data_IF_233557131847
#
_entry.id   IF_233557131847
#
_cell.length_a   1.000
_cell.length_b   1.000
_cell.length_c   1.000
_cell.angle_alpha   90.00
_cell.angle_beta   90.00
_cell.angle_gamma   90.00
#
_symmetry.space_group_name_H-M   'P 1'
#
loop_
_entity.id
_entity.type
_entity.pdbx_description
1 polymer ?
#
# COMPACT_ATOMS: atom_id res chain seq x y z
N UNK A 1 -24.29 9.10 24.71
CA UNK A 1 -25.41 9.44 26.44
C UNK A 1 -26.60 8.26 26.41
N UNK A 2 -26.46 7.70 25.27
CA UNK A 2 -28.25 6.71 25.00
C UNK A 2 -27.11 5.17 25.65
N UNK A 3 -25.89 4.99 25.45
CA UNK A 3 -25.36 3.46 26.36
C UNK A 3 -25.36 3.90 27.81
N UNK A 4 -24.93 4.62 28.33
CA UNK A 4 -25.01 5.45 29.89
C UNK A 4 -26.59 5.38 31.18
N UNK A 5 -27.67 4.80 30.36
CA UNK A 5 -28.68 5.19 30.96
C UNK A 5 -29.23 4.09 32.10
N UNK A 6 -28.09 3.29 32.47
CA UNK A 6 -28.10 2.36 33.78
C UNK A 6 -27.11 1.83 34.41
N UNK A 7 -26.33 3.64 34.94
CA UNK A 7 -24.75 3.11 35.42
C UNK A 7 -24.36 2.66 35.55
N UNK A 8 -23.94 1.36 34.52
CA UNK A 8 -23.03 0.43 34.27
C UNK A 8 -23.22 0.18 32.54
N UNK A 9 -22.26 -0.17 31.66
CA UNK A 9 -21.96 0.00 30.55
C UNK A 9 -20.87 -1.16 30.24
N UNK A 10 -21.39 -2.53 29.17
CA UNK A 10 -20.37 -2.79 29.09
C UNK A 10 -20.08 -2.36 27.31
N UNK A 11 -18.28 -1.79 27.02
CA UNK A 11 -18.67 -1.67 25.95
C UNK A 11 -17.17 -2.39 25.62
N UNK A 12 -17.21 -3.10 23.86
CA UNK A 12 -16.24 -3.51 23.33
C UNK A 12 -14.65 -2.90 23.13
N UNK A 13 -14.11 -3.79 23.67
CA UNK A 13 -12.69 -3.53 24.17
C UNK A 13 -11.57 -2.44 23.28
N UNK A 14 -12.47 -2.74 21.62
CA UNK A 14 -11.71 -1.45 20.55
C UNK A 14 -12.10 0.00 21.29
N UNK A 15 -13.18 0.02 21.90
CA UNK A 15 -13.53 1.49 22.32
C UNK A 15 -13.15 1.88 23.62
N UNK A 16 -12.33 0.98 24.11
CA UNK A 16 -11.39 1.77 25.29
C UNK A 16 -10.91 2.89 25.43
N UNK A 17 -10.13 3.17 24.24
CA UNK A 17 -9.18 3.58 24.27
C UNK A 17 -9.59 5.17 23.94
N UNK A 18 -10.88 5.23 23.03
CA UNK A 18 -11.28 6.24 22.30
C UNK A 18 -12.45 6.79 23.58
N UNK A 19 -12.72 5.68 24.68
CA UNK A 19 -13.45 6.46 25.90
C UNK A 19 -12.63 6.87 26.96
N UNK A 20 -11.45 6.40 27.19
CA UNK A 20 -10.52 6.87 27.99
C UNK A 20 -9.68 8.47 27.62
N UNK A 21 -9.55 8.25 26.46
CA UNK A 21 -9.48 9.87 25.82
C UNK A 21 -10.83 10.96 26.07
N UNK A 22 -11.76 10.73 25.99
CA UNK A 22 -13.34 11.23 26.14
C UNK A 22 -13.21 11.63 27.40
N UNK A 23 -12.68 10.68 28.61
CA UNK A 23 -13.24 11.08 29.44
C UNK A 23 -12.04 11.42 30.53
N UNK A 24 -11.11 11.53 30.51
CA UNK A 24 -9.84 12.65 30.33
C UNK A 24 -10.06 13.83 30.55
N UNK A 25 -11.28 14.60 29.16
CA UNK A 25 -11.48 16.17 29.26
C UNK A 25 -12.40 16.67 29.80
N UNK A 26 -13.39 15.53 30.81
CA UNK A 26 -14.54 16.32 31.12
C UNK A 26 -14.73 16.22 32.73
N UNK A 27 -14.85 16.99 33.53
CA UNK A 27 -14.94 17.25 34.91
C UNK A 27 -16.47 16.87 35.59
N UNK A 28 -16.99 16.71 34.31
CA UNK A 28 -18.46 16.67 34.91
C UNK A 28 -19.33 15.50 35.07
N UNK A 29 -18.50 14.17 34.96
CA UNK A 29 -18.89 12.48 35.37
C UNK A 29 -17.85 12.14 36.29
N UNK A 30 -18.07 11.51 37.22
CA UNK A 30 -17.14 10.84 37.76
C UNK A 30 -17.63 9.42 37.30
N UNK A 31 -16.31 8.64 37.01
CA UNK A 31 -16.59 7.27 36.19
C UNK A 31 -15.53 6.31 36.73
N UNK A 32 -15.85 5.30 36.93
CA UNK A 32 -15.22 4.51 37.45
C UNK A 32 -15.17 3.08 36.96
N UNK A 33 -13.77 3.18 36.30
CA UNK A 33 -13.23 2.09 35.03
C UNK A 33 -12.57 0.59 35.95
N UNK A 34 -13.07 -0.14 35.42
CA UNK A 34 -12.74 -1.53 36.08
C UNK A 34 -11.15 -2.09 36.26
N UNK A 35 -10.58 -3.34 36.82
CA UNK A 35 -9.45 -3.37 36.34
C UNK A 35 -8.72 -3.84 34.86
N UNK A 36 -9.98 -4.73 34.03
CA UNK A 36 -9.66 -4.74 32.82
C UNK A 36 -9.81 -3.86 31.93
N UNK A 37 -10.28 -2.51 32.08
CA UNK A 37 -10.52 -1.64 31.15
C UNK A 37 -9.22 -1.05 31.25
N UNK A 38 -8.50 -1.03 32.48
CA UNK A 38 -7.25 -0.05 32.51
C UNK A 38 -6.19 -0.89 32.94
N UNK A 39 -6.16 -2.55 32.76
CA UNK A 39 -5.52 -2.42 32.27
C UNK A 39 -5.06 -2.93 30.40
N UNK A 40 -6.05 -2.80 30.17
CA UNK A 40 -6.30 -2.83 28.51
C UNK A 40 -5.61 -1.43 28.29
N UNK A 41 -5.84 -0.13 28.70
CA UNK A 41 -5.96 1.16 28.53
C UNK A 41 -3.68 1.16 28.52
N UNK A 42 -3.22 0.60 29.98
CA UNK A 42 -1.78 0.68 30.13
C UNK A 42 -1.44 -0.23 29.08
N UNK A 43 -1.69 -1.79 28.93
CA UNK A 43 -0.74 -2.18 27.54
C UNK A 43 -1.05 -1.89 26.01
N UNK A 44 -1.72 -0.96 25.42
CA UNK A 44 -1.72 -0.36 24.76
C UNK A 44 -0.84 0.87 24.67
N UNK A 45 -0.82 1.77 26.15
CA UNK A 45 0.06 2.25 25.70
C UNK A 45 1.33 2.40 26.48
N UNK A 46 1.40 1.71 26.91
CA UNK A 46 3.15 1.08 27.33
C UNK A 46 3.94 0.42 26.27
N UNK A 47 3.42 -0.30 25.45
CA UNK A 47 3.64 -1.26 24.71
C UNK A 47 5.04 -2.06 25.62
N UNK A 48 4.32 -2.74 26.00
CA UNK A 48 5.48 -3.16 27.31
C UNK A 48 6.23 -4.34 26.34
N UNK A 49 7.91 -3.39 26.50
CA UNK A 49 9.16 -4.44 25.29
C UNK A 49 9.27 -5.45 26.06
N UNK A 50 9.23 -5.28 27.23
CA UNK A 50 9.77 -6.30 28.16
C UNK A 50 8.68 -7.72 28.25
N UNK A 51 7.56 -7.72 27.35
CA UNK A 51 7.29 -9.16 27.58
C UNK A 51 7.41 -9.66 26.17
N UNK A 52 7.78 -8.97 25.58
CA UNK A 52 8.04 -9.69 24.04
C UNK A 52 9.34 -9.60 23.70
N UNK A 53 9.79 -10.66 22.98
CA UNK A 53 11.36 -10.69 22.46
C UNK A 53 11.35 -10.75 21.24
N UNK A 54 12.47 -9.98 20.12
CA UNK A 54 13.00 -9.69 19.28
C UNK A 54 13.78 -11.12 18.96
N UNK A 55 13.43 -11.78 18.29
CA UNK A 55 14.40 -13.06 17.97
C UNK A 55 15.62 -12.35 17.48
N UNK A 56 17.07 -13.10 17.77
CA UNK A 56 18.38 -12.18 18.40
C UNK A 56 19.21 -12.21 16.73
N UNK A 57 18.73 -12.94 15.74
CA UNK A 57 19.56 -12.27 14.64
C UNK A 57 18.59 -10.96 14.20
N UNK A 58 17.44 -10.84 14.20
CA UNK A 58 16.57 -9.75 13.40
C UNK A 58 17.01 -8.57 14.37
N UNK A 59 17.44 -8.82 15.63
CA UNK A 59 17.79 -7.73 16.69
C UNK A 59 18.77 -7.32 16.47
N UNK A 60 19.43 -7.46 15.78
CA UNK A 60 21.12 -6.84 14.81
C UNK A 60 20.97 -5.74 14.17
N UNK A 61 19.82 -6.18 13.19
CA UNK A 61 19.48 -5.69 11.74
C UNK A 61 18.16 -4.71 12.08
N UNK A 62 17.51 -4.88 12.84
CA UNK A 62 16.37 -4.04 13.08
C UNK A 62 17.00 -2.82 13.21
N UNK A 63 16.33 -1.30 12.85
CA UNK A 63 16.52 0.08 13.42
C UNK A 63 15.40 -0.08 14.33
N UNK A 64 15.73 0.98 15.40
CA UNK A 64 15.07 1.44 16.41
C UNK A 64 13.30 1.79 16.39
N UNK A 65 13.27 2.41 15.40
CA UNK A 65 11.48 2.81 14.88
C UNK A 65 11.04 1.01 14.60
N UNK A 66 11.81 0.38 13.69
CA UNK A 66 11.30 -1.06 13.62
C UNK A 66 11.29 -1.86 14.83
N UNK A 67 12.05 -2.02 15.84
CA UNK A 67 12.06 -2.77 16.96
C UNK A 67 10.50 -1.86 17.61
N UNK A 68 10.36 -0.66 17.49
CA UNK A 68 8.64 -0.30 18.20
C UNK A 68 7.70 -0.86 17.16
N UNK A 69 7.56 -0.68 15.89
CA UNK A 69 7.00 -1.26 14.91
C UNK A 69 6.55 -2.94 15.32
N UNK A 70 7.41 -3.53 15.27
CA UNK A 70 7.69 -5.03 16.08
C UNK A 70 6.94 -5.15 17.15
N UNK A 71 7.62 -4.43 18.56
CA UNK A 71 6.73 -3.92 19.67
C UNK A 71 4.76 -3.86 19.57
N UNK A 72 4.54 -3.28 18.58
CA UNK A 72 3.18 -2.23 18.34
C UNK A 72 2.51 -3.87 17.85
N UNK A 73 2.80 -4.64 16.88
CA UNK A 73 2.47 -5.38 15.97
C UNK A 73 1.81 -6.36 17.03
N UNK A 74 2.83 -6.36 18.03
CA UNK A 74 2.56 -8.11 19.16
C UNK A 74 1.30 -7.52 20.13
N UNK A 75 1.54 -6.05 20.50
CA UNK A 75 0.67 -5.67 21.62
C UNK A 75 -0.59 -5.45 21.02
N UNK A 76 -1.40 -5.20 19.42
CA UNK A 76 -1.91 -5.42 19.24
C UNK A 76 -2.78 -6.88 19.25
N UNK A 77 -1.63 -7.60 18.71
CA UNK A 77 -2.32 -9.03 18.51
C UNK A 77 -2.13 -9.44 19.85
N UNK A 78 -1.81 -9.28 20.66
CA UNK A 78 -1.65 -9.65 22.10
C UNK A 78 -3.21 -9.24 22.52
N UNK A 79 -3.95 -7.92 22.07
CA UNK A 79 -4.65 -7.56 23.08
C UNK A 79 -6.16 -7.85 21.61
N UNK A 80 -5.86 -8.60 20.94
CA UNK A 80 -6.98 -9.26 19.68
C UNK A 80 -7.26 -8.15 18.67
N UNK A 81 -6.63 -7.15 18.88
CA UNK A 81 -7.04 -6.22 17.90
C UNK A 81 -6.27 -5.98 16.10
N UNK A 82 -6.84 -5.82 15.10
CA UNK A 82 -6.34 -5.44 14.13
C UNK A 82 -5.59 -4.13 13.61
N UNK A 83 -4.70 -4.17 13.10
CA UNK A 83 -3.99 -2.13 12.67
C UNK A 83 -3.28 -2.19 11.56
N UNK A 84 -2.92 -0.64 11.07
CA UNK A 84 -2.55 -0.41 9.98
C UNK A 84 -1.09 -0.15 10.23
N UNK A 85 -0.23 -0.44 9.60
CA UNK A 85 1.42 -0.14 9.41
C UNK A 85 1.37 0.71 8.21
N UNK A 86 1.44 1.83 8.63
CA UNK A 86 1.35 2.71 7.34
C UNK A 86 2.56 3.81 6.85
N UNK A 87 3.93 2.88 7.42
CA UNK A 87 4.98 3.46 7.27
C UNK A 87 5.74 3.94 6.10
N UNK A 88 5.95 5.05 5.76
CA UNK A 88 6.55 5.72 4.52
C UNK A 88 7.18 3.98 3.44
N UNK A 89 6.87 4.50 2.05
CA UNK A 89 7.99 3.31 1.42
C UNK A 89 9.33 3.22 1.41
N UNK A 90 9.74 2.49 2.12
CA UNK A 90 11.70 1.72 2.27
C UNK A 90 11.39 2.02 3.61
N UNK A 91 10.79 2.10 4.36
CA UNK A 91 10.93 2.39 5.86
C UNK A 91 10.69 0.15 6.25
N UNK A 92 11.13 -0.45 5.48
CA UNK A 92 11.05 -1.60 5.54
C UNK A 92 10.15 -2.59 6.61
N UNK A 93 8.90 -1.94 6.61
CA UNK A 93 7.37 -2.49 6.97
C UNK A 93 7.51 -4.00 7.01
N UNK A 94 8.19 -4.61 5.52
CA UNK A 94 7.80 -6.38 4.98
C UNK A 94 8.84 -6.92 6.20
N UNK A 95 9.76 -5.99 6.31
CA UNK A 95 10.85 -6.77 7.25
C UNK A 95 10.32 -6.48 8.64
N UNK A 96 9.68 -5.68 9.16
CA UNK A 96 9.02 -5.54 10.97
C UNK A 96 7.94 -6.60 10.77
N UNK A 97 7.07 -7.37 9.72
CA UNK A 97 6.11 -8.39 9.61
C UNK A 97 7.08 -9.41 9.52
N UNK A 98 8.26 -9.60 8.65
CA UNK A 98 9.29 -11.02 8.98
C UNK A 98 9.70 -11.68 10.30
N UNK A 99 9.78 -9.95 11.19
CA UNK A 99 10.44 -10.36 12.40
C UNK A 99 9.00 -10.86 13.34
N UNK A 100 8.16 -10.25 13.00
CA UNK A 100 6.86 -10.92 13.73
C UNK A 100 6.31 -12.07 13.88
N UNK A 101 6.26 -12.54 12.32
CA UNK A 101 6.03 -13.94 12.18
C UNK A 101 7.33 -14.45 12.34
N UNK A 102 8.81 -14.26 12.54
CA UNK A 102 9.25 -15.65 12.84
C UNK A 102 9.20 -15.56 14.53
N UNK A 103 9.12 -14.30 15.19
CA UNK A 103 8.47 -14.76 16.22
C UNK A 103 7.45 -15.60 17.25
N UNK A 104 6.61 -15.25 16.49
CA UNK A 104 5.96 -16.16 16.90
C UNK A 104 5.58 -17.68 16.21
N UNK A 105 6.44 -18.07 15.33
CA UNK A 105 6.54 -19.10 14.59
C UNK A 105 7.72 -19.85 15.92
N UNK A 106 8.55 -18.69 16.40
CA UNK A 106 9.64 -19.54 17.64
C UNK A 106 8.87 -19.75 19.00
N UNK A 107 7.96 -18.42 19.11
CA UNK A 107 7.67 -18.91 20.47
C UNK A 107 6.04 -20.07 20.79
N UNK A 108 5.91 -20.48 19.42
CA UNK A 108 4.97 -21.42 19.67
C UNK A 108 4.72 -22.82 19.97
N UNK A 109 4.17 -23.83 21.12
CA UNK A 109 4.57 -25.02 21.26
C UNK A 109 4.41 -25.83 19.88
N UNK A 110 5.15 -27.06 19.71
CA UNK A 110 4.76 -28.10 18.99
C UNK A 110 2.73 -28.39 18.74
N UNK A 111 2.19 -28.34 17.66
CA UNK A 111 1.12 -28.66 17.72
C UNK A 111 0.06 -27.36 17.28
N UNK A 112 0.42 -26.19 17.78
CA UNK A 112 -0.25 -25.01 17.75
C UNK A 112 -0.38 -24.53 16.07
N UNK A 113 -1.47 -24.34 15.85
CA UNK A 113 -1.40 -23.58 14.55
C UNK A 113 -1.00 -22.29 14.57
N UNK A 114 -0.15 -22.14 13.79
CA UNK A 114 0.67 -20.88 13.70
C UNK A 114 0.63 -20.32 11.86
N UNK A 115 -0.13 -20.74 11.57
CA UNK A 115 -0.39 -20.96 9.78
C UNK A 115 -0.71 -19.03 9.46
N UNK A 116 0.00 -18.43 8.34
CA UNK A 116 0.01 -17.27 8.30
C UNK A 116 0.11 -16.88 6.77
N UNK A 117 -1.33 -15.83 6.56
CA UNK A 117 -1.62 -15.75 5.11
C UNK A 117 -0.95 -14.32 4.87
N UNK A 118 -0.03 -14.42 3.57
CA UNK A 118 0.24 -12.99 3.48
C UNK A 118 -0.35 -12.93 1.77
N UNK A 119 -1.03 -11.93 1.56
CA UNK A 119 -1.48 -11.40 0.09
C UNK A 119 -1.57 -10.20 -0.02
N UNK A 120 -0.77 -10.37 -1.29
CA UNK A 120 -0.08 -9.15 -1.88
C UNK A 120 -0.40 -8.89 -3.20
N UNK A 121 -0.05 -8.01 -4.08
CA UNK A 121 -0.08 -7.45 -5.34
C UNK A 121 0.60 -8.39 -6.05
N UNK A 122 0.43 -9.22 -7.30
CA UNK A 122 0.97 -10.09 -8.02
C UNK A 122 2.38 -9.98 -7.90
N UNK A 123 2.79 -8.86 -8.69
CA UNK A 123 4.28 -8.25 -8.76
C UNK A 123 5.21 -8.75 -7.30
N UNK A 124 4.87 -8.35 -6.24
CA UNK A 124 5.30 -8.44 -4.84
C UNK A 124 5.81 -9.76 -4.40
N UNK A 125 4.91 -11.24 -4.83
CA UNK A 125 4.29 -12.16 -3.86
C UNK A 125 6.04 -12.76 -4.02
N UNK A 126 6.91 -13.00 -5.24
CA UNK A 126 8.19 -13.14 -4.88
C UNK A 126 9.21 -12.61 -4.10
N UNK A 127 8.85 -11.36 -4.09
CA UNK A 127 9.85 -10.47 -3.29
C UNK A 127 9.52 -10.56 -1.44
N UNK A 128 8.01 -10.90 -1.74
CA UNK A 128 7.79 -11.16 0.00
C UNK A 128 8.76 -12.47 0.27
N UNK A 129 8.86 -13.68 -0.56
CA UNK A 129 9.60 -14.84 -0.45
C UNK A 129 11.17 -14.27 -0.42
N UNK A 130 11.86 -13.80 -1.12
CA UNK A 130 13.17 -13.68 -0.66
C UNK A 130 13.69 -12.34 0.09
N UNK A 131 12.38 -12.06 1.23
CA UNK A 131 12.92 -10.90 1.80
C UNK A 131 12.78 -12.46 3.39
N UNK A 132 11.57 -13.13 2.87
CA UNK A 132 11.80 -14.01 4.11
C UNK A 132 12.93 -15.28 4.37
N UNK A 133 13.58 -15.91 3.08
CA UNK A 133 14.74 -15.96 2.92
C UNK A 133 15.91 -15.55 3.34
N UNK A 134 15.88 -14.34 3.02
CA UNK A 134 16.90 -13.44 3.66
C UNK A 134 16.94 -13.09 5.19
N UNK A 135 15.90 -13.04 5.39
CA UNK A 135 15.98 -12.07 6.70
C UNK A 135 15.18 -13.14 8.07
N UNK A 136 14.72 -14.78 7.53
CA UNK A 136 14.27 -15.54 8.73
C UNK A 136 13.88 -17.15 7.57
N UNK A 137 15.57 -17.39 7.65
CA UNK A 137 15.53 -18.40 6.42
C UNK A 137 15.17 -20.00 7.26
N UNK A 138 14.57 -19.78 8.39
CA UNK A 138 14.14 -20.68 8.80
C UNK A 138 12.72 -20.84 9.24
N UNK A 139 12.53 -19.69 8.80
CA UNK A 139 10.42 -19.73 8.86
C UNK A 139 9.69 -20.47 7.15
N UNK A 140 9.16 -21.32 7.57
CA UNK A 140 8.41 -22.66 6.45
C UNK A 140 7.51 -21.39 5.60
N UNK A 141 8.05 -20.86 4.34
CA UNK A 141 6.78 -20.43 3.69
C UNK A 141 6.84 -20.94 2.25
N UNK A 142 5.57 -20.67 1.65
CA UNK A 142 5.16 -21.22 0.70
C UNK A 142 4.61 -19.93 -0.24
N UNK A 143 4.72 -19.60 -1.75
CA UNK A 143 4.17 -19.16 -2.67
C UNK A 143 3.22 -20.09 -3.22
N UNK A 144 2.09 -19.22 -3.33
CA UNK A 144 0.74 -20.45 -3.82
C UNK A 144 0.42 -19.40 -5.44
N UNK A 145 1.26 -20.18 -6.14
CA UNK A 145 1.32 -19.71 -7.49
C UNK A 145 1.22 -20.88 -8.60
N UNK A 146 0.96 -20.90 -10.00
CA UNK A 146 1.17 -21.83 -11.08
C UNK A 146 -0.09 -22.00 -11.49
N UNK A 147 -0.16 -23.97 -11.89
CA UNK A 147 -2.07 -23.61 -12.27
C UNK A 147 -2.92 -24.16 -11.70
N UNK A 148 -4.57 -24.14 -11.28
CA UNK A 148 -5.02 -24.44 -10.84
C UNK A 148 -5.14 -25.95 -9.47
N UNK A 149 -4.62 -26.77 -10.90
CA UNK A 149 -4.17 -28.26 -9.67
C UNK A 149 -2.78 -27.91 -8.68
N UNK A 150 -2.53 -27.58 -9.03
CA UNK A 150 -0.82 -26.83 -8.25
C UNK A 150 -1.10 -26.24 -6.99
N UNK A 151 -2.02 -24.55 -7.60
CA UNK A 151 -2.23 -23.82 -6.02
C UNK A 151 -2.68 -24.66 -5.20
N UNK A 152 -4.62 -25.68 -5.54
CA UNK A 152 -5.34 -26.64 -4.88
C UNK A 152 -4.36 -27.57 -3.94
N UNK A 153 -3.42 -28.10 -4.50
CA UNK A 153 -2.37 -28.79 -3.45
C UNK A 153 -1.81 -27.92 -2.79
N UNK A 154 -1.13 -27.07 -2.92
CA UNK A 154 0.06 -26.08 -2.10
C UNK A 154 -1.15 -26.02 -1.00
N UNK A 155 -2.59 -24.90 -1.23
CA UNK A 155 -3.09 -24.84 0.14
C UNK A 155 -3.59 -26.25 0.65
N UNK A 156 -4.11 -26.66 0.40
CA UNK A 156 -4.39 -28.52 0.76
C UNK A 156 -3.10 -28.72 1.62
N UNK A 157 -2.01 -29.02 1.35
CA UNK A 157 -0.60 -29.26 2.24
C UNK A 157 -0.18 -28.31 2.74
N UNK A 158 -0.65 -27.23 3.18
CA UNK A 158 0.34 -26.20 3.70
C UNK A 158 -0.05 -27.09 5.30
N UNK A 159 1.14 -26.64 6.11
CA UNK A 159 1.88 -26.59 6.90
C UNK A 159 1.22 -26.45 8.24
N UNK A 160 0.76 -26.31 9.69
CA UNK A 160 0.17 -25.58 10.31
C UNK A 160 0.80 -24.30 11.26
N UNK A 161 2.27 -24.53 10.75
CA UNK A 161 3.78 -23.77 10.83
C UNK A 161 4.19 -23.33 9.61
N UNK A 162 2.98 -22.37 9.01
CA UNK A 162 3.64 -22.11 7.58
C UNK A 162 3.03 -20.74 6.82
N UNK A 163 4.04 -19.97 6.37
CA UNK A 163 3.52 -19.08 6.07
C UNK A 163 2.85 -18.77 4.37
N UNK A 164 1.87 -18.71 3.78
CA UNK A 164 1.52 -18.88 2.62
C UNK A 164 1.40 -17.24 1.92
N UNK A 165 2.33 -17.14 0.81
CA UNK A 165 1.84 -16.04 0.15
C UNK A 165 1.25 -16.40 -1.19
N UNK A 166 0.20 -15.39 -1.38
CA UNK A 166 -0.88 -14.97 -2.28
C UNK A 166 -1.19 -13.77 -3.14
N UNK A 167 -1.35 -13.50 -4.23
CA UNK A 167 -1.76 -12.53 -4.60
C UNK A 167 -3.92 -12.26 -4.42
N UNK A 168 -4.05 -11.05 -4.57
CA UNK A 168 -5.30 -10.44 -5.08
C UNK A 168 -6.27 -11.16 -5.44
N UNK A 169 -5.73 -11.51 -6.79
CA UNK A 169 -6.26 -12.37 -7.78
C UNK A 169 -6.58 -13.41 -7.94
N UNK A 170 -5.48 -14.52 -7.54
CA UNK A 170 -5.22 -15.95 -7.13
C UNK A 170 -6.07 -15.90 -5.91
N UNK A 171 -5.72 -15.39 -4.67
CA UNK A 171 -6.87 -15.70 -3.29
C UNK A 171 -8.66 -15.60 -3.98
N UNK A 172 -8.57 -14.26 -4.54
CA UNK A 172 -10.09 -14.37 -4.95
C UNK A 172 -10.79 -15.71 -6.09
N UNK A 173 -10.02 -16.26 -6.96
CA UNK A 173 -10.31 -17.52 -7.67
C UNK A 173 -9.98 -18.85 -6.52
N UNK A 174 -9.73 -18.92 -6.07
CA UNK A 174 -9.46 -20.24 -5.24
C UNK A 174 -9.80 -19.86 -3.69
N UNK A 175 -10.77 -18.90 -3.30
CA UNK A 175 -11.04 -18.54 -1.90
C UNK A 175 -11.78 -19.79 -1.36
N UNK A 176 -12.37 -21.12 -2.21
CA UNK A 176 -13.27 -22.06 -1.26
C UNK A 176 -12.14 -23.09 -0.93
N UNK A 177 -10.90 -23.16 -1.73
CA UNK A 177 -9.85 -24.00 -0.68
C UNK A 177 -8.81 -23.46 0.24
N UNK A 178 -9.12 -21.81 0.76
CA UNK A 178 -9.02 -21.42 1.83
C UNK A 178 -9.59 -21.77 2.93
N UNK A 179 -11.24 -21.44 2.86
CA UNK A 179 -12.16 -21.49 3.56
C UNK A 179 -12.24 -22.49 4.63
N UNK A 180 -11.45 -23.60 4.33
CA UNK A 180 -10.97 -24.83 4.88
C UNK A 180 -9.87 -24.88 6.08
N UNK A 181 -9.35 -23.76 5.89
CA UNK A 181 -7.64 -23.10 6.83
C UNK A 181 -8.17 -22.23 7.72
N UNK A 182 -7.65 -22.32 9.11
CA UNK A 182 -8.13 -21.61 10.22
C UNK A 182 -6.24 -20.40 9.71
N UNK A 183 -6.10 -19.24 10.05
CA UNK A 183 -4.84 -18.90 9.88
C UNK A 183 -4.95 -18.15 11.08
N UNK A 184 -3.78 -18.28 11.90
CA UNK A 184 -3.52 -17.67 13.42
C UNK A 184 -3.20 -16.28 12.76
N UNK A 185 -2.53 -15.31 11.69
CA UNK A 185 -2.16 -14.67 10.91
C UNK A 185 -2.80 -14.13 9.71
N UNK A 186 -3.45 -12.88 8.95
CA UNK A 186 -3.65 -12.73 8.29
C UNK A 186 -3.43 -11.10 7.63
N UNK A 187 -2.29 -11.27 7.07
CA UNK A 187 -2.22 -9.82 6.26
C UNK A 187 -2.10 -9.23 4.86
N UNK A 188 -2.47 -8.45 4.68
CA UNK A 188 -2.72 -7.63 3.72
C UNK A 188 -1.49 -6.77 3.26
N UNK A 189 -1.18 -6.85 1.90
CA UNK A 189 0.36 -5.51 1.41
C UNK A 189 -0.80 -4.65 0.59
N UNK A 190 -0.35 -3.43 0.40
CA UNK A 190 -0.82 -2.50 -0.14
C UNK A 190 -2.21 -2.42 -0.02
N UNK A 191 -2.71 -2.54 1.33
CA UNK A 191 -3.96 -2.37 1.54
C UNK A 191 -5.07 -1.45 0.86
N UNK A 192 -4.61 -0.60 -0.18
CA UNK A 192 -5.64 -0.05 -1.03
C UNK A 192 -5.85 -0.97 -1.95
N UNK A 193 -5.65 -2.09 -2.25
CA UNK A 193 -6.59 -3.58 -3.28
C UNK A 193 -7.84 -3.65 -2.67
N UNK A 194 -8.33 -3.37 -1.36
CA UNK A 194 -9.60 -3.13 -0.72
C UNK A 194 -10.45 -2.09 -0.31
N UNK A 195 -9.44 -1.15 -0.76
CA UNK A 195 -10.85 0.51 -0.61
C UNK A 195 -11.80 0.22 -1.11
N UNK A 196 -12.10 -0.39 -1.77
CA UNK A 196 -14.02 -0.02 -2.46
C UNK A 196 -14.08 -1.66 -1.97
N UNK A 197 -15.28 -1.26 -0.49
CA UNK A 197 -15.84 -2.79 0.29
C UNK A 197 -16.67 -3.55 -1.14
N UNK A 198 -16.90 -3.37 -1.70
CA UNK A 198 -18.18 -3.86 -2.82
C UNK A 198 -17.21 -5.28 -3.23
N UNK A 199 -16.37 -4.80 -3.67
CA UNK A 199 -15.50 -5.54 -5.00
C UNK A 199 -15.46 -6.76 -4.43
N UNK A 200 -15.34 -8.04 -5.44
CA UNK A 200 -14.79 -9.13 -5.51
C UNK A 200 -13.54 -9.20 -4.42
N UNK A 201 -12.90 -8.99 -4.34
CA UNK A 201 -11.65 -8.59 -3.73
C UNK A 201 -11.62 -8.25 -2.84
N UNK A 202 -12.33 -7.44 -1.93
CA UNK A 202 -12.62 -7.29 -0.63
C UNK A 202 -13.25 -8.18 -0.09
N UNK A 203 -14.48 -8.93 -0.32
CA UNK A 203 -15.01 -9.43 0.12
C UNK A 203 -14.18 -11.32 0.37
N UNK A 204 -13.42 -11.86 -0.61
CA UNK A 204 -12.83 -12.44 -0.47
C UNK A 204 -11.70 -12.64 0.73
N UNK A 205 -10.96 -11.44 0.85
CA UNK A 205 -10.29 -11.23 1.68
C UNK A 205 -10.76 -11.11 3.11
N UNK A 206 -11.81 -10.74 3.26
CA UNK A 206 -12.74 -11.09 4.79
C UNK A 206 -13.16 -12.17 4.84
N UNK A 207 -13.81 -13.02 3.79
CA UNK A 207 -14.12 -14.06 4.43
C UNK A 207 -13.11 -14.96 4.70
N UNK A 208 -11.66 -15.22 4.76
CA UNK A 208 -10.84 -15.78 5.29
C UNK A 208 -10.59 -15.85 7.14
N UNK A 209 -10.87 -16.83 7.35
CA UNK A 209 -10.70 -16.83 9.37
C UNK A 209 -9.36 -16.80 9.47
N UNK A 210 -9.12 -15.84 10.25
CA UNK A 210 -8.12 -15.41 10.84
C UNK A 210 -8.24 -14.48 12.37
N UNK A 211 -7.31 -15.38 13.22
CA UNK A 211 -7.44 -14.75 14.46
C UNK A 211 -7.04 -13.36 14.76
N UNK A 212 -5.85 -13.19 13.90
CA UNK A 212 -5.27 -11.09 13.57
C UNK A 212 -5.15 -11.02 12.22
N UNK A 213 -5.27 -9.91 12.59
CA UNK A 213 -5.29 -9.18 10.80
C UNK A 213 -4.70 -7.76 11.06
N UNK A 214 -3.79 -7.44 9.98
CA UNK A 214 -2.94 -6.90 9.78
C UNK A 214 -2.64 -6.12 8.41
N UNK A 215 -2.71 -4.44 7.92
CA UNK A 215 -2.79 -4.39 6.80
C UNK A 215 -1.12 -3.22 6.96
N UNK A 216 -0.92 -3.56 5.80
CA UNK A 216 0.36 -2.86 5.10
C UNK A 216 0.11 -1.74 4.03
N UNK A 217 0.87 -0.51 4.34
CA UNK A 217 0.46 0.68 2.80
C UNK A 217 1.38 1.62 3.09
N UNK A 218 1.85 2.14 2.36
CA UNK A 218 2.65 3.35 2.16
C UNK A 218 1.49 4.75 2.64
N UNK A 219 0.40 4.38 1.71
CA UNK A 219 -0.68 5.53 1.63
C UNK A 219 -2.02 5.38 2.63
N UNK A 220 -2.07 5.33 4.01
CA UNK A 220 -3.21 4.78 4.80
C UNK A 220 -4.74 5.42 4.78
N UNK A 221 -5.01 6.89 3.54
CA UNK A 221 -5.92 7.57 3.25
C UNK A 221 -5.62 8.66 2.12
N UNK A 222 -5.77 8.21 0.91
CA UNK A 222 -5.15 9.16 -0.09
C UNK A 222 -6.75 10.21 -0.50
N UNK A 223 -7.75 9.41 -0.72
CA UNK A 223 -8.59 10.34 -1.36
C UNK A 223 -10.37 10.29 -0.45
N UNK A 224 -10.61 9.24 0.29
CA UNK A 224 -11.78 9.36 0.41
C UNK A 224 -11.99 8.55 1.58
N UNK A 225 -12.63 8.85 3.01
CA UNK A 225 -13.02 8.43 4.31
C UNK A 225 -13.55 6.56 4.16
N UNK A 226 -14.08 6.53 3.11
CA UNK A 226 -14.53 4.77 3.01
C UNK A 226 -13.62 4.09 2.45
N UNK A 227 -12.35 4.17 1.98
CA UNK A 227 -11.39 3.62 1.65
C UNK A 227 -11.20 2.75 2.74
N UNK A 228 -10.54 4.16 3.85
CA UNK A 228 -10.48 3.58 5.58
C UNK A 228 -11.26 2.73 6.19
N UNK A 229 -12.36 3.08 6.30
CA UNK A 229 -13.48 2.46 6.26
C UNK A 229 -13.70 0.55 6.48
N UNK A 230 -13.44 0.54 4.60
CA UNK A 230 -13.30 -0.98 4.57
C UNK A 230 -12.26 -1.36 4.58
N UNK A 231 -11.08 -1.51 4.88
CA UNK A 231 -9.39 -1.54 5.42
C UNK A 231 -9.81 -1.80 7.16
N UNK A 232 -10.17 -1.06 8.13
CA UNK A 232 -11.10 -1.10 9.28
C UNK A 232 -11.79 -2.28 9.60
N UNK A 233 -12.68 -2.74 8.66
CA UNK A 233 -13.98 -3.56 8.08
C UNK A 233 -13.33 -4.60 7.86
N UNK A 234 -12.29 -4.94 7.33
CA UNK A 234 -11.37 -6.05 7.01
C UNK A 234 -10.61 -6.05 8.64
N UNK A 235 -10.08 -4.86 9.27
CA UNK A 235 -9.24 -5.62 10.48
C UNK A 235 -10.28 -5.73 11.39
N UNK A 236 -11.19 -5.38 11.98
CA UNK A 236 -12.18 -5.26 13.31
C UNK A 236 -13.17 -4.94 12.80
N UNK A 237 -13.87 -6.21 12.24
CA UNK A 237 -15.54 -6.02 11.75
C UNK A 237 -16.14 -5.11 12.90
N UNK A 238 -17.41 -3.79 12.67
CA UNK A 238 -18.05 -3.14 12.90
C UNK A 238 -17.25 -2.37 13.97
N UNK A 239 -16.20 -2.02 13.87
CA UNK A 239 -15.06 -0.88 15.01
C UNK A 239 -15.72 0.10 14.42
N UNK A 240 -15.68 0.76 12.70
CA UNK A 240 -16.04 1.56 12.44
C UNK A 240 -17.87 1.94 11.76
N UNK A 241 -18.57 0.64 12.70
CA UNK A 241 -19.80 0.92 12.51
C UNK A 241 -20.41 0.21 10.89
N UNK A 242 -21.43 0.17 10.67
CA UNK A 242 -22.03 -0.23 9.69
C UNK A 242 -21.24 0.95 9.04
N UNK A 243 -21.37 0.53 7.41
CA UNK A 243 -21.15 1.74 6.35
C UNK A 243 -21.92 2.80 5.91
N UNK A 244 -23.14 1.90 6.00
CA UNK A 244 -24.16 3.36 5.93
C UNK A 244 -24.57 4.28 7.50
N UNK A 245 -24.45 4.07 8.41
CA UNK A 245 -24.00 4.84 9.92
C UNK A 245 -22.31 5.39 9.89
N UNK A 246 -21.09 4.95 9.43
CA UNK A 246 -19.89 5.79 9.08
C UNK A 246 -20.24 6.86 8.42
N UNK A 247 -20.89 6.56 6.92
CA UNK A 247 -21.27 7.40 6.03
C UNK A 247 -22.09 8.93 6.85
N UNK A 248 -23.02 8.53 7.15
CA UNK A 248 -23.89 9.27 7.38
C UNK A 248 -23.36 10.55 8.97
N UNK A 249 -22.48 9.95 9.88
CA UNK A 249 -22.21 9.81 10.85
C UNK A 249 -20.53 10.99 11.02
N UNK A 250 -20.04 9.96 9.98
CA UNK A 250 -18.77 10.96 9.94
C UNK A 250 -18.25 11.03 8.64
N UNK A 251 -18.57 10.70 7.61
CA UNK A 251 -18.10 10.90 6.43
C UNK A 251 -18.77 11.94 5.57
N UNK A 252 -20.02 11.85 5.93
CA UNK A 252 -21.11 13.19 5.42
C UNK A 252 -20.48 14.52 5.96
N UNK A 253 -20.68 14.44 6.96
CA UNK A 253 -20.32 15.69 7.93
C UNK A 253 -18.85 16.05 7.55
N UNK A 254 -17.81 14.96 7.61
CA UNK A 254 -16.73 15.61 7.15
C UNK A 254 -16.34 16.21 5.86
N UNK A 255 -16.81 15.67 5.01
CA UNK A 255 -17.18 16.01 3.60
C UNK A 255 -17.67 17.31 3.28
N UNK A 256 -18.53 17.00 3.20
CA UNK A 256 -19.81 18.20 2.91
C UNK A 256 -20.20 19.36 3.63
N UNK A 257 -19.55 18.91 4.89
CA UNK A 257 -19.91 20.13 6.00
C UNK A 257 -18.63 20.79 6.77
N UNK A 258 -17.47 19.80 6.18
CA UNK A 258 -16.17 20.66 6.78
C UNK A 258 -15.78 20.51 8.37
N UNK A 259 -16.79 19.61 8.94
CA UNK A 259 -16.94 19.60 10.21
C UNK A 259 -15.71 19.01 10.79
N UNK A 260 -15.27 19.86 11.54
CA UNK A 260 -13.44 19.35 12.32
C UNK A 260 -13.89 17.78 13.51
N UNK A 261 -15.02 18.42 13.83
CA UNK A 261 -15.00 17.54 15.22
C UNK A 261 -15.70 16.27 14.39
N UNK A 262 -15.91 15.86 13.57
CA UNK A 262 -16.03 14.67 12.96
C UNK A 262 -15.16 13.60 12.50
N UNK A 263 -14.41 14.71 11.71
CA UNK A 263 -12.78 13.88 11.78
C UNK A 263 -11.88 13.93 12.82
N UNK A 264 -11.89 14.92 13.71
CA UNK A 264 -11.13 14.91 15.27
C UNK A 264 -11.57 13.93 15.80
N UNK A 265 -12.76 13.39 15.85
CA UNK A 265 -13.23 11.56 16.63
C UNK A 265 -12.75 10.74 15.99
N UNK A 266 -12.74 10.88 14.54
CA UNK A 266 -12.38 9.77 13.66
C UNK A 266 -10.97 9.61 14.06
N UNK A 267 -9.96 10.55 13.83
CA UNK A 267 -8.94 10.19 14.59
C UNK A 267 -8.36 10.23 15.64
N UNK A 268 -8.98 10.23 16.70
CA UNK A 268 -8.99 9.54 17.94
C UNK A 268 -9.07 8.60 18.14
N UNK A 269 -10.07 7.99 17.74
CA UNK A 269 -11.14 6.46 17.37
C UNK A 269 -10.02 5.82 16.99
N UNK A 270 -9.07 5.86 15.22
CA UNK A 270 -8.51 5.25 14.97
C UNK A 270 -6.76 5.34 15.30
N UNK A 271 -6.64 5.98 15.87
CA UNK A 271 -5.18 6.65 16.61
C UNK A 271 -4.29 5.62 17.23
N UNK A 272 -4.98 4.96 17.83
CA UNK A 272 -4.28 3.37 18.37
C UNK A 272 -3.56 2.18 17.36
N UNK A 273 -4.66 2.17 16.09
CA UNK A 273 -4.84 1.16 15.54
C UNK A 273 -3.91 1.63 14.04
N UNK A 274 -2.75 2.21 14.37
CA UNK A 274 -2.44 2.80 13.09
C UNK A 274 -0.92 3.80 13.41
N UNK A 275 -0.26 2.91 13.20
CA UNK A 275 1.56 3.09 12.96
C UNK A 275 1.94 3.90 11.96
N UNK A 276 1.95 5.20 11.69
CA UNK A 276 2.70 5.60 10.14
C UNK A 276 4.01 6.71 10.73
N UNK A 277 5.09 6.59 10.06
CA UNK A 277 6.29 7.16 10.13
C UNK A 277 6.57 7.66 9.05
N UNK A 278 7.00 8.53 8.84
CA UNK A 278 7.67 9.53 7.81
C UNK A 278 9.21 9.19 7.82
N UNK A 279 10.13 9.06 6.18
CA UNK A 279 11.07 8.86 6.52
C UNK A 279 12.05 10.01 6.68
N UNK A 280 12.10 11.34 6.51
CA UNK A 280 12.46 12.21 7.33
C UNK A 280 12.12 12.41 8.67
N UNK A 281 11.26 11.90 9.40
CA UNK A 281 11.40 11.80 10.95
C UNK A 281 12.26 10.91 11.55
N UNK A 282 12.64 9.54 10.61
CA UNK A 282 13.24 8.53 11.51
C UNK A 282 14.67 8.06 10.99
N UNK A 283 14.52 8.76 9.34
CA UNK A 283 16.01 8.44 8.57
C UNK A 283 17.05 9.68 8.88
N UNK A 284 17.03 10.50 10.22
CA UNK A 284 18.08 11.26 10.13
C UNK A 284 19.24 11.57 9.24
N UNK A 285 19.97 10.24 8.74
CA UNK A 285 21.26 10.06 8.30
C UNK A 285 21.25 10.49 6.75
N UNK A 286 20.29 10.37 6.03
CA UNK A 286 19.60 10.14 4.96
C UNK A 286 19.98 11.74 4.74
N UNK A 287 20.34 12.19 3.38
CA UNK A 287 20.34 13.35 2.47
C UNK A 287 19.05 13.45 2.43
N UNK A 288 18.86 15.20 2.17
CA UNK A 288 17.60 15.30 1.81
C UNK A 288 17.27 15.39 0.51
N UNK A 289 15.76 14.45 0.49
CA UNK A 289 15.60 14.29 -1.14
C UNK A 289 15.65 15.82 -1.93
N UNK A 290 16.70 15.84 -3.02
CA UNK A 290 16.85 17.32 -4.30
C UNK A 290 15.38 16.52 -4.71
N UNK A 291 14.21 17.61 -5.18
CA UNK A 291 13.57 17.65 -6.38
C UNK A 291 13.73 18.84 -7.01
N UNK A 292 13.59 18.57 -8.44
CA UNK A 292 13.60 20.30 -9.26
C UNK A 292 12.61 20.10 -10.55
N UNK A 293 11.75 20.95 -10.59
CA UNK A 293 10.68 21.03 -11.96
C UNK A 293 11.86 21.43 -12.90
N UNK A 294 11.69 20.66 -13.75
CA UNK A 294 12.09 21.07 -15.32
C UNK A 294 10.69 21.26 -16.11
N UNK A 295 10.56 22.39 -16.65
CA UNK A 295 10.19 23.19 -17.55
C UNK A 295 10.82 23.19 -18.80
N UNK A 296 9.90 22.75 -19.87
CA UNK A 296 9.96 22.63 -21.36
C UNK A 296 8.92 23.46 -22.35
N UNK A 297 9.41 24.22 -22.95
CA UNK A 297 8.06 25.26 -23.64
C UNK A 297 7.56 24.44 -24.95
N UNK A 298 6.88 24.19 -25.25
CA UNK A 298 6.04 23.89 -26.78
C UNK A 298 6.73 24.58 -27.51
N UNK A 299 7.48 23.78 -28.38
CA UNK A 299 8.08 24.73 -29.99
C UNK A 299 6.97 24.47 -30.96
N UNK A 300 7.24 25.27 -32.21
CA UNK A 300 6.79 25.68 -34.03
C UNK A 300 5.76 24.02 -33.37
N UNK A 301 5.71 23.17 -34.45
CA UNK A 301 4.78 22.24 -34.71
C UNK A 301 3.56 21.29 -33.77
N UNK A 302 4.58 21.25 -32.58
CA UNK A 302 4.07 20.40 -31.41
C UNK A 302 3.34 21.89 -30.86
N UNK A 303 3.24 22.89 -30.52
CA UNK A 303 2.58 24.52 -29.76
C UNK A 303 1.22 24.49 -31.00
N UNK A 304 1.68 24.08 -32.21
CA UNK A 304 0.38 24.12 -33.20
C UNK A 304 -0.98 23.07 -32.72
N UNK A 305 -0.29 22.15 -32.39
CA UNK A 305 -1.10 20.69 -32.49
C UNK A 305 -1.80 20.78 -31.08
N UNK A 306 -0.77 21.21 -30.24
CA UNK A 306 -1.28 21.13 -28.78
C UNK A 306 -2.74 22.83 -28.86
N UNK A 307 -1.96 23.61 -29.29
CA UNK A 307 -3.45 24.86 -29.03
C UNK A 307 -4.53 24.62 -29.82
N UNK A 308 -4.18 23.65 -31.14
CA UNK A 308 -6.28 23.03 -31.66
C UNK A 308 -6.08 21.79 -30.92
N UNK A 309 -6.05 20.95 -30.03
CA UNK A 309 -6.30 20.09 -29.15
C UNK A 309 -7.27 20.91 -28.22
N UNK A 310 -7.07 22.15 -27.69
CA UNK A 310 -6.59 22.99 -26.70
C UNK A 310 -8.10 23.28 -26.80
N UNK A 311 -8.33 24.19 -27.86
CA UNK A 311 -9.17 24.85 -28.73
C UNK A 311 -10.66 23.93 -28.60
N UNK A 312 -10.22 22.60 -29.17
CA UNK A 312 -11.08 21.82 -29.18
C UNK A 312 -12.25 21.36 -28.37
N UNK A 313 -10.89 21.06 -27.05
CA UNK A 313 -11.50 20.72 -26.19
C UNK A 313 -12.04 21.46 -25.21
N UNK A 314 -11.92 23.02 -25.07
CA UNK A 314 -12.65 23.85 -25.39
C UNK A 314 -14.10 24.36 -25.71
N UNK A 315 -13.96 23.92 -27.25
CA UNK A 315 -15.79 24.17 -27.58
C UNK A 315 -16.36 22.68 -27.54
N UNK A 316 -16.24 21.55 -26.55
CA UNK A 316 -16.35 20.36 -25.94
C UNK A 316 -17.06 20.77 -24.63
N UNK A 317 -16.04 22.13 -24.26
CA UNK A 317 -16.95 22.28 -22.67
C UNK A 317 -17.84 23.09 -22.65
N UNK A 318 -17.52 24.06 -23.61
CA UNK A 318 -18.14 24.85 -24.06
C UNK A 318 -20.08 24.99 -24.20
N UNK A 319 -20.20 23.82 -24.90
CA UNK A 319 -21.20 23.83 -25.48
C UNK A 319 -21.87 22.76 -25.18
N UNK A 320 -21.88 22.38 -23.98
CA UNK A 320 -22.53 21.32 -23.15
C UNK A 320 -23.54 21.41 -21.95
N UNK A 321 -24.65 20.86 -21.98
CA UNK A 321 -25.39 20.97 -20.60
C UNK A 321 -24.67 20.01 -19.83
N UNK A 322 -25.64 19.85 -18.46
CA UNK A 322 -24.74 18.92 -17.58
C UNK A 322 -24.87 17.46 -17.78
N UNK A 323 -26.13 17.59 -18.54
CA UNK A 323 -26.58 15.84 -18.62
C UNK A 323 -25.72 15.16 -19.99
N UNK A 324 -25.27 16.18 -21.06
CA UNK A 324 -24.66 15.96 -22.29
C UNK A 324 -23.21 15.63 -21.67
N UNK A 325 -22.80 16.50 -21.00
CA UNK A 325 -21.51 16.83 -19.93
C UNK A 325 -21.25 14.90 -19.31
N UNK A 326 -22.13 14.35 -18.46
CA UNK A 326 -22.38 13.12 -18.10
C UNK A 326 -22.18 11.88 -19.26
N UNK A 327 -22.44 12.24 -20.49
CA UNK A 327 -21.86 11.19 -21.60
C UNK A 327 -21.18 11.41 -22.62
N UNK A 328 -20.42 12.87 -22.60
CA UNK A 328 -19.28 12.87 -23.26
C UNK A 328 -17.88 12.52 -21.84
N UNK A 329 -17.96 12.28 -20.81
CA UNK A 329 -16.65 12.47 -20.09
C UNK A 329 -15.80 11.61 -20.36
N UNK A 330 -16.16 10.52 -21.19
CA UNK A 330 -15.13 9.33 -21.77
C UNK A 330 -14.26 10.17 -22.92
N UNK A 331 -15.46 11.03 -23.78
CA UNK A 331 -14.46 11.75 -24.67
C UNK A 331 -13.30 12.83 -24.34
N UNK A 332 -14.14 13.54 -23.35
CA UNK A 332 -13.22 14.21 -22.76
C UNK A 332 -12.14 13.93 -22.03
N UNK A 333 -12.04 12.56 -21.42
CA UNK A 333 -10.45 12.27 -21.50
C UNK A 333 -9.85 11.80 -21.75
N UNK A 334 -10.41 11.60 -23.24
CA UNK A 334 -9.45 10.89 -23.94
C UNK A 334 -8.88 12.11 -24.62
N UNK A 335 -9.31 13.53 -24.87
CA UNK A 335 -9.01 14.36 -25.03
C UNK A 335 -7.64 15.13 -24.56
N UNK A 336 -7.62 14.71 -23.00
CA UNK A 336 -6.72 15.25 -21.85
C UNK A 336 -6.17 14.15 -22.44
N UNK A 337 -6.05 13.01 -22.50
CA UNK A 337 -5.40 12.31 -22.49
C UNK A 337 -3.90 12.33 -23.77
N UNK A 338 -4.47 12.52 -25.06
CA UNK A 338 -3.68 13.56 -26.20
C UNK A 338 -2.94 14.67 -25.84
N UNK A 339 -3.68 15.11 -25.28
CA UNK A 339 -3.07 16.44 -25.05
C UNK A 339 -1.81 16.07 -23.89
N UNK A 340 -1.65 15.31 -23.00
CA UNK A 340 -0.31 15.20 -22.08
C UNK A 340 0.09 14.14 -23.10
N UNK A 341 -0.19 13.17 -23.84
CA UNK A 341 0.69 12.66 -25.25
C UNK A 341 1.38 13.83 -26.18
N UNK A 342 0.90 14.74 -26.75
CA UNK A 342 1.34 16.20 -27.43
C UNK A 342 2.29 16.42 -26.97
N UNK A 343 2.16 16.36 -24.94
CA UNK A 343 2.94 17.45 -24.37
C UNK A 343 4.50 16.35 -24.30
N UNK A 344 4.21 15.42 -24.44
CA UNK A 344 5.67 14.11 -24.37
C UNK A 344 5.92 14.19 -25.68
N UNK A 345 5.61 13.52 -26.77
CA UNK A 345 5.94 13.73 -28.16
C UNK A 345 5.18 13.39 -28.87
N UNK A 346 4.53 14.14 -30.04
CA UNK A 346 3.62 14.30 -30.65
C UNK A 346 3.45 13.15 -31.32
N UNK A 347 4.30 12.31 -32.06
CA UNK A 347 4.41 11.08 -32.59
C UNK A 347 4.02 10.19 -31.92
N UNK A 348 3.04 10.17 -30.47
CA UNK A 348 2.48 9.20 -29.78
C UNK A 348 0.87 9.55 -30.19
N UNK A 349 0.87 10.22 -30.29
CA UNK A 349 -1.02 10.98 -31.60
C UNK A 349 -0.84 10.62 -33.03
N UNK A 350 0.03 10.82 -33.62
CA UNK A 350 0.13 11.37 -35.03
C UNK A 350 1.51 10.26 -35.44
N UNK A 351 0.99 9.14 -36.45
CA UNK A 351 1.90 8.65 -37.16
C UNK A 351 2.77 9.32 -37.73
N UNK A 352 3.67 8.83 -37.95
CA UNK A 352 4.48 9.56 -39.27
C UNK A 352 5.10 11.35 -38.48
N UNK A 353 5.30 11.65 -37.57
CA UNK A 353 5.78 13.21 -37.17
C UNK A 353 6.73 13.03 -37.23
N UNK A 354 7.61 13.84 -37.48
CA UNK A 354 9.26 13.85 -37.92
C UNK A 354 9.67 14.82 -37.24
N UNK A 355 9.02 16.17 -36.67
CA UNK A 355 8.98 16.87 -35.75
C UNK A 355 9.68 16.80 -34.33
N UNK A 356 10.74 17.46 -33.61
CA UNK A 356 11.25 17.69 -32.01
C UNK A 356 10.26 17.67 -31.30
N UNK A 357 10.49 17.11 -30.25
CA UNK A 357 9.98 17.44 -28.96
C UNK A 357 10.67 18.01 -27.77
N UNK A 358 10.86 19.58 -27.73
CA UNK A 358 11.44 20.00 -26.51
C UNK A 358 11.60 19.46 -24.98
N UNK A 359 10.49 18.34 -25.17
CA UNK A 359 10.33 17.96 -23.55
C UNK A 359 11.74 16.38 -23.68
N UNK A 360 11.48 16.15 -24.92
CA UNK A 360 12.39 14.70 -25.29
C UNK A 360 13.67 15.04 -25.11
N UNK A 361 13.63 16.01 -26.10
CA UNK A 361 15.55 16.56 -26.38
C UNK A 361 16.02 16.93 -24.63
N UNK A 362 15.20 17.39 -23.54
CA UNK A 362 15.62 17.92 -22.53
C UNK A 362 15.69 16.43 -22.03
N UNK A 363 14.96 15.61 -21.68
CA UNK A 363 14.94 14.09 -21.06
C UNK A 363 16.19 13.43 -21.50
N UNK A 364 16.41 13.45 -23.11
CA UNK A 364 18.07 12.91 -23.66
C UNK A 364 19.35 13.25 -22.93
N UNK A 365 19.13 15.15 -23.17
CA UNK A 365 20.16 15.99 -22.40
C UNK A 365 20.61 15.43 -20.74
N UNK A 366 19.47 14.99 -19.75
CA UNK A 366 19.60 14.94 -18.62
C UNK A 366 20.06 13.64 -18.27
N UNK A 367 19.60 12.76 -19.32
CA UNK A 367 20.18 11.65 -19.07
C UNK A 367 21.83 11.17 -19.35
N UNK A 368 22.00 11.80 -20.57
CA UNK A 368 23.06 11.65 -20.86
C UNK A 368 24.34 12.74 -19.68
N UNK A 369 23.75 13.46 -19.52
CA UNK A 369 24.77 14.40 -18.40
C UNK A 369 24.93 13.33 -17.06
N UNK A 370 23.83 12.48 -16.50
CA UNK A 370 23.97 11.79 -15.25
C UNK A 370 24.46 10.52 -15.48
N UNK A 371 24.36 10.04 -17.09
CA UNK A 371 25.48 8.90 -17.68
C UNK A 371 26.78 8.97 -17.55
N UNK A 372 27.32 10.38 -17.71
CA UNK A 372 28.75 10.74 -17.76
C UNK A 372 28.87 11.67 -16.62
N UNK A 373 28.23 11.43 -15.57
CA UNK A 373 28.54 11.37 -13.98
C UNK A 373 28.83 10.45 -13.55
N UNK A 374 28.78 8.90 -14.22
CA UNK A 374 28.69 7.80 -13.53
C UNK A 374 27.28 7.18 -12.70
N UNK A 375 26.19 8.17 -12.76
CA UNK A 375 25.13 7.26 -11.87
C UNK A 375 24.13 6.51 -12.61
N UNK A 376 23.12 5.99 -11.57
CA UNK A 376 22.54 4.92 -12.26
C UNK A 376 21.10 5.70 -12.15
N UNK A 377 20.32 5.60 -13.46
CA UNK A 377 19.19 6.55 -13.82
C UNK A 377 17.66 5.25 -13.94
N UNK A 378 16.26 5.57 -12.80
CA UNK A 378 15.29 4.88 -13.43
C UNK A 378 14.33 5.97 -13.85
N UNK A 379 13.81 6.04 -15.09
CA UNK A 379 13.24 6.50 -15.84
C UNK A 379 11.33 5.75 -15.89
N UNK A 380 10.58 7.14 -15.67
CA UNK A 380 9.69 6.62 -15.70
C UNK A 380 8.75 7.14 -16.40
N UNK A 381 7.70 6.47 -17.53
CA UNK A 381 6.86 7.32 -17.79
C UNK A 381 5.24 6.49 -17.51
N UNK A 382 4.37 7.21 -17.95
CA UNK A 382 3.07 6.79 -18.10
C UNK A 382 2.36 6.26 -19.46
N UNK A 383 3.35 6.39 -20.47
CA UNK A 383 2.81 6.07 -21.82
C UNK A 383 4.05 5.32 -21.88
N UNK A 384 3.59 3.44 -22.39
CA UNK A 384 4.18 2.56 -22.87
C UNK A 384 5.05 2.74 -23.72
N UNK A 385 4.55 3.61 -25.06
CA UNK A 385 5.01 3.65 -26.49
C UNK A 385 5.59 5.08 -26.08
N UNK A 386 6.29 5.81 -24.92
CA UNK A 386 7.20 7.03 -24.77
C UNK A 386 8.04 6.70 -24.79
N UNK A 387 7.80 4.78 -23.94
CA UNK A 387 8.87 4.31 -23.41
C UNK A 387 9.85 3.64 -24.55
N UNK A 388 8.87 3.42 -25.58
CA UNK A 388 9.73 2.77 -27.03
C UNK A 388 10.25 3.78 -27.52
N UNK A 389 9.76 5.13 -27.34
CA UNK A 389 10.39 6.25 -28.16
C UNK A 389 11.97 6.49 -27.73
N UNK A 390 11.87 6.13 -25.85
CA UNK A 390 12.91 6.69 -25.37
C UNK A 390 14.00 5.40 -25.79
N UNK A 391 13.70 4.39 -26.10
CA UNK A 391 14.15 3.16 -26.29
C UNK A 391 15.11 3.39 -27.68
N UNK A 392 14.55 3.86 -28.79
CA UNK A 392 15.15 3.94 -29.83
C UNK A 392 16.19 5.07 -29.59
N UNK A 393 15.79 6.22 -28.65
CA UNK A 393 16.74 7.46 -28.71
C UNK A 393 17.81 6.55 -27.85
N UNK A 394 17.74 5.96 -26.46
CA UNK A 394 19.23 5.34 -25.71
C UNK A 394 19.52 4.70 -27.18
N UNK A 395 19.22 3.52 -27.68
CA UNK A 395 20.19 2.90 -28.33
C UNK A 395 20.79 3.54 -29.28
N UNK A 396 20.41 4.91 -29.90
CA UNK A 396 21.07 5.96 -30.81
C UNK A 396 22.60 6.37 -30.01
N UNK A 397 22.35 6.66 -28.67
CA UNK A 397 23.12 7.54 -27.39
C UNK A 397 23.98 6.25 -27.13
N UNK A 398 24.16 5.13 -27.63
CA UNK A 398 24.68 4.12 -26.70
C UNK A 398 24.94 3.76 -25.55
N UNK A 399 23.32 4.20 -24.85
CA UNK A 399 23.23 4.12 -23.42
C UNK A 399 22.55 2.83 -23.30
N UNK A 400 22.90 1.75 -22.09
CA UNK A 400 22.43 0.69 -21.74
C UNK A 400 21.28 1.06 -20.86
N UNK A 401 20.30 -0.20 -21.36
CA UNK A 401 19.12 -0.12 -20.44
C UNK A 401 18.46 -1.06 -20.35
N UNK A 402 17.08 -1.13 -19.07
CA UNK A 402 16.18 -2.01 -18.85
C UNK A 402 14.92 -1.47 -19.02
N UNK A 403 14.12 -2.08 -19.70
CA UNK A 403 12.94 -1.61 -19.90
C UNK A 403 11.81 -2.89 -19.27
N UNK A 404 11.05 -2.30 -18.06
CA UNK A 404 9.89 -2.59 -17.44
C UNK A 404 8.78 -1.87 -18.25
N UNK A 405 7.66 -3.11 -18.62
CA UNK A 405 6.32 -3.15 -18.98
C UNK A 405 5.61 -3.72 -18.44
N UNK A 406 4.18 -3.26 -18.21
CA UNK A 406 3.07 -4.65 -18.08
C UNK A 406 3.08 -5.54 -18.59
N UNK A 407 3.58 -6.44 -19.56
CA UNK A 407 3.80 -7.37 -20.18
C UNK A 407 5.29 -7.58 -19.91
N UNK A 408 6.29 -7.35 -19.09
CA UNK A 408 7.37 -8.21 -18.69
C UNK A 408 7.51 -9.38 -17.47
N UNK A 409 7.31 -10.26 -18.50
CA UNK A 409 7.13 -11.59 -17.29
C UNK A 409 7.46 -11.36 -15.90
N UNK A 410 7.23 -12.07 -14.80
CA UNK A 410 7.78 -11.51 -13.26
C UNK A 410 9.46 -12.05 -13.53
N UNK A 411 9.36 -13.45 -13.82
CA UNK A 411 11.03 -13.86 -13.93
C UNK A 411 12.44 -12.90 -14.34
N UNK A 412 11.93 -12.34 -15.94
CA UNK A 412 12.68 -11.41 -16.45
C UNK A 412 12.79 -10.34 -15.48
N UNK A 413 11.74 -9.61 -15.02
CA UNK A 413 11.83 -8.38 -14.22
C UNK A 413 12.41 -8.69 -13.13
N UNK A 414 12.39 -9.76 -12.20
CA UNK A 414 13.56 -10.53 -11.11
C UNK A 414 14.94 -10.55 -11.66
N UNK A 415 15.25 -10.65 -12.60
CA UNK A 415 16.59 -10.74 -13.49
C UNK A 415 17.12 -9.70 -13.85
N UNK A 416 16.19 -8.69 -14.15
CA UNK A 416 16.42 -7.06 -14.75
C UNK A 416 17.04 -6.18 -13.51
N UNK A 417 15.59 -6.65 -12.21
CA UNK A 417 16.35 -5.71 -11.04
C UNK A 417 17.39 -6.15 -10.57
N UNK A 418 17.55 -8.10 -10.41
CA UNK A 418 18.92 -7.74 -9.59
C UNK A 418 19.90 -8.03 -10.72
N UNK A 419 20.29 -7.39 -12.02
CA UNK A 419 21.34 -7.14 -12.90
C UNK A 419 21.44 -5.74 -12.95
N UNK A 420 20.48 -4.68 -12.68
CA UNK A 420 20.16 -3.82 -13.06
C UNK A 420 20.72 -2.98 -10.99
N UNK A 421 20.73 -3.77 -9.92
CA UNK A 421 21.40 -3.40 -8.44
C UNK A 421 22.81 -4.13 -8.70
N UNK A 422 23.30 -5.12 -8.71
CA UNK A 422 24.45 -5.52 -8.97
C UNK A 422 25.41 -4.76 -9.62
N UNK A 423 26.33 -3.90 -9.55
CA UNK A 423 27.52 -2.82 -10.09
C UNK A 423 28.29 -4.12 -11.57
N UNK A 424 27.63 -5.14 -11.80
CA UNK A 424 28.54 -5.83 -13.46
C UNK A 424 27.90 -4.67 -14.22
N UNK A 425 28.94 -4.31 -14.83
CA UNK A 425 28.87 -4.00 -16.01
C UNK A 425 28.89 -5.06 -17.00
N UNK A 426 28.21 -5.75 -16.77
CA UNK A 426 28.28 -6.68 -18.37
C UNK A 426 27.70 -6.32 -19.45
N UNK A 427 28.69 -6.32 -20.86
CA UNK A 427 28.14 -6.34 -21.76
C UNK A 427 27.00 -6.48 -22.44
N UNK A 428 26.36 -5.48 -23.37
CA UNK A 428 25.18 -6.03 -23.55
C UNK A 428 23.93 -6.77 -23.54
N UNK A 429 22.90 -6.23 -23.37
CA UNK A 429 21.78 -7.09 -23.17
C UNK A 429 21.25 -6.87 -24.43
N UNK A 430 20.81 -8.19 -25.21
CA UNK A 430 20.08 -8.25 -25.93
C UNK A 430 18.48 -7.57 -26.17
#
# INVERSE_FOLDING_TARGET
DRELKKGKTQVPAYRAMYLDSQLKGGDLIKVEKDNAFRALIRNMQTMEEHKFQIPREQEKILRGYQKEGFYWIKTLKHNQFGGILADDMGLGKTLQVITFLWSEFQESAPGENRRALVITPASLVFNWMNEIERFAPGLPATVVTGDVKERKALIKNAGEREVLITSYDLLKRDLKAYQNLDFAVQIIDEAQYIKNHGTQVAKAVKEIRSEFRLALTGTPVENRLSELWSIFDFLMPGFLYSYEKFRKEIELPAVQYSNSDAMERLQKMIRPFVLRRLKRDVLKDLPDKLEKDMFSPLESEQKELYEAHTERLRLMLGMQSDAEFRTSKLQILAEITRLRQICCYPGLVYEGYKGNSSKLEMCMELVQNAVNGGHKILLFSQFTTMLDVLAVRLKKAKVSFYMLTGSTSKEKRAQMVHAFNEDERQEEPD
#
